data_IF_893445742650
#
_entry.id   IF_893445742650
#
_cell.length_a   1.000
_cell.length_b   1.000
_cell.length_c   1.000
_cell.angle_alpha   90.00
_cell.angle_beta   90.00
_cell.angle_gamma   90.00
#
_symmetry.space_group_name_H-M   'P 1'
#
loop_
_entity.id
_entity.type
_entity.pdbx_description
1 polymer ?
#
# COMPACT_ATOMS: atom_id res chain seq x y z
N UNK A 1 30.37 -6.21 57.38
CA UNK A 1 31.06 -5.57 56.88
C UNK A 1 30.30 -5.46 55.65
N UNK A 2 29.40 -4.28 55.75
CA UNK A 2 28.76 -4.05 54.72
C UNK A 2 29.55 -2.89 53.64
N UNK A 3 30.04 -3.26 52.27
CA UNK A 3 30.76 -3.08 51.20
C UNK A 3 29.84 -1.60 50.96
N UNK A 4 30.26 -0.88 50.57
CA UNK A 4 29.89 0.56 49.99
C UNK A 4 29.59 0.81 48.72
N UNK A 5 29.98 -0.25 47.53
CA UNK A 5 30.73 -0.98 46.58
C UNK A 5 28.80 -1.41 45.91
N UNK A 6 28.46 -2.10 46.77
CA UNK A 6 26.89 -1.96 46.25
C UNK A 6 25.54 -1.63 46.44
N UNK A 7 26.08 -0.57 47.09
CA UNK A 7 25.23 0.68 47.26
C UNK A 7 25.31 1.48 45.91
N UNK A 8 26.41 2.04 45.73
CA UNK A 8 27.28 2.69 44.46
C UNK A 8 26.65 1.83 43.21
N UNK A 9 26.43 0.75 43.37
CA UNK A 9 26.14 -0.28 42.01
C UNK A 9 24.39 0.22 42.00
N UNK A 10 23.90 -0.09 43.14
CA UNK A 10 21.95 0.01 42.86
C UNK A 10 21.49 1.53 43.14
N UNK A 11 22.44 2.73 42.79
CA UNK A 11 22.37 3.81 42.83
C UNK A 11 22.41 4.28 41.10
N UNK A 12 23.70 3.50 40.97
CA UNK A 12 24.32 3.81 39.18
C UNK A 12 22.98 3.11 38.45
N UNK A 13 21.95 1.97 38.94
CA UNK A 13 21.74 1.06 38.14
C UNK A 13 20.25 1.64 38.04
N UNK A 14 19.77 2.57 39.00
CA UNK A 14 18.16 3.56 39.42
C UNK A 14 18.26 4.04 38.81
N UNK A 15 19.28 4.97 38.81
CA UNK A 15 19.85 6.58 37.97
C UNK A 15 19.26 6.05 36.48
N UNK A 16 20.28 5.08 35.62
CA UNK A 16 20.14 4.32 34.22
C UNK A 16 18.55 4.16 34.24
N UNK A 17 17.47 3.64 35.11
CA UNK A 17 16.16 2.95 34.40
C UNK A 17 15.66 4.36 34.99
N UNK A 18 15.69 5.53 35.42
CA UNK A 18 15.23 6.39 35.33
C UNK A 18 15.49 7.52 33.91
N UNK A 19 16.70 7.69 33.49
CA UNK A 19 17.14 8.16 32.25
C UNK A 19 16.19 7.62 31.30
N UNK A 20 16.11 6.03 31.35
CA UNK A 20 14.88 5.87 30.18
C UNK A 20 13.50 5.83 30.19
N UNK A 21 13.20 6.04 31.55
CA UNK A 21 11.59 6.50 31.85
C UNK A 21 11.20 8.27 31.06
N UNK A 22 12.66 9.14 31.49
CA UNK A 22 12.11 10.72 31.13
C UNK A 22 12.34 10.49 29.33
N UNK A 23 12.76 9.87 28.36
CA UNK A 23 13.24 10.25 26.87
C UNK A 23 11.86 9.61 26.80
N UNK A 24 10.73 9.30 27.16
CA UNK A 24 8.79 8.87 26.26
C UNK A 24 8.84 9.95 26.43
N UNK A 25 8.34 11.06 27.20
CA UNK A 25 7.68 12.20 27.24
C UNK A 25 7.72 12.92 26.21
N UNK A 26 8.28 13.23 25.11
CA UNK A 26 8.72 13.80 24.32
C UNK A 26 8.28 13.83 22.70
N UNK A 27 8.30 12.43 22.62
CA UNK A 27 7.81 12.10 20.89
C UNK A 27 7.15 12.59 20.69
N UNK A 28 6.50 13.14 19.35
CA UNK A 28 7.81 13.36 18.50
C UNK A 28 8.45 14.53 19.09
N UNK A 29 9.95 14.52 19.04
CA UNK A 29 10.73 15.75 19.35
C UNK A 29 11.29 16.86 18.18
N UNK A 30 10.78 16.17 17.09
CA UNK A 30 11.24 16.54 15.39
C UNK A 30 10.76 16.25 14.69
N UNK A 31 10.33 16.50 13.53
CA UNK A 31 9.37 16.52 12.31
C UNK A 31 9.18 15.07 12.40
N UNK A 32 8.44 14.24 11.69
CA UNK A 32 8.10 12.83 11.74
C UNK A 32 7.67 12.89 10.22
N UNK A 33 8.94 11.93 9.34
CA UNK A 33 8.73 11.53 7.61
C UNK A 33 7.85 10.61 7.86
N UNK A 34 6.83 10.36 6.49
CA UNK A 34 6.25 9.36 6.02
C UNK A 34 6.81 9.18 4.29
N UNK A 35 7.73 7.96 4.68
CA UNK A 35 7.97 7.66 3.47
C UNK A 35 7.03 6.80 2.57
N UNK A 36 6.80 7.31 1.27
CA UNK A 36 5.94 7.16 0.01
C UNK A 36 6.56 5.65 -0.92
N UNK A 37 6.66 4.53 -0.88
CA UNK A 37 7.60 3.95 -2.02
C UNK A 37 7.00 4.10 -3.98
N UNK A 38 6.28 4.98 -3.49
CA UNK A 38 6.05 5.79 -5.44
C UNK A 38 6.02 6.80 -5.32
N UNK A 39 5.98 7.61 -6.92
CA UNK A 39 6.16 8.62 -7.14
C UNK A 39 4.94 9.55 -6.46
N UNK A 40 4.80 10.99 -6.42
CA UNK A 40 3.40 11.38 -6.44
C UNK A 40 2.50 11.51 -7.17
N UNK A 41 1.22 11.55 -6.98
CA UNK A 41 0.22 11.72 -7.67
C UNK A 41 -0.58 10.52 -7.89
N UNK A 42 -0.41 9.14 -7.03
CA UNK A 42 -1.48 8.02 -6.90
C UNK A 42 -1.70 8.14 -5.56
N UNK A 43 -2.76 7.16 -5.18
CA UNK A 43 -3.29 6.53 -4.32
C UNK A 43 -2.66 6.52 -3.26
N UNK A 44 -1.50 6.10 -2.76
CA UNK A 44 -0.59 5.85 -1.70
C UNK A 44 -0.44 7.59 -1.02
N UNK A 45 0.05 8.23 -2.47
CA UNK A 45 0.76 9.77 -2.44
C UNK A 45 -0.55 10.13 -1.28
N UNK A 46 -1.86 10.29 -2.05
CA UNK A 46 -2.81 10.94 -1.68
C UNK A 46 -3.26 10.56 0.25
N UNK A 47 -3.49 9.13 0.33
CA UNK A 47 -3.31 8.99 0.89
C UNK A 47 -2.62 9.25 2.50
N UNK A 48 -1.22 9.54 2.23
CA UNK A 48 -0.14 9.84 2.59
C UNK A 48 -0.34 11.38 3.19
N UNK A 49 -0.17 12.10 2.57
CA UNK A 49 -0.90 13.99 2.83
C UNK A 49 -2.05 14.17 3.36
N UNK A 50 -2.83 13.42 3.17
CA UNK A 50 -4.21 13.38 4.12
C UNK A 50 -3.25 12.68 5.65
N UNK A 51 -3.28 11.69 5.81
CA UNK A 51 -2.88 11.09 7.42
C UNK A 51 -1.87 12.66 7.64
N UNK A 52 -0.92 12.54 6.58
CA UNK A 52 0.32 13.74 7.43
C UNK A 52 -0.13 15.29 8.02
N UNK A 53 -1.40 15.91 7.14
CA UNK A 53 -1.71 16.90 7.28
C UNK A 53 -2.49 16.65 9.14
N UNK A 54 -3.22 15.57 8.98
CA UNK A 54 -3.70 15.52 10.29
C UNK A 54 -2.99 15.17 11.43
N UNK A 55 -1.84 14.09 11.07
CA UNK A 55 -1.27 14.00 12.25
C UNK A 55 -0.30 14.64 12.85
N UNK A 56 -0.32 15.71 12.08
CA UNK A 56 0.53 16.88 12.57
C UNK A 56 -0.21 18.08 13.38
N UNK A 57 -1.35 18.06 13.18
CA UNK A 57 -1.85 18.47 14.55
C UNK A 57 -2.75 18.26 15.69
N UNK A 58 -2.28 17.01 15.37
CA UNK A 58 -2.04 16.13 16.90
C UNK A 58 -0.81 15.34 17.72
N UNK A 59 -0.09 15.66 16.85
CA UNK A 59 1.57 15.02 17.12
C UNK A 59 1.91 16.46 17.70
N UNK A 60 1.46 18.00 17.10
CA UNK A 60 2.27 19.19 17.56
C UNK A 60 3.31 18.91 17.06
N UNK A 61 4.34 18.45 15.49
CA UNK A 61 5.19 18.23 15.11
C UNK A 61 5.08 18.51 13.46
N UNK A 62 5.68 18.88 12.92
CA UNK A 62 5.15 18.85 11.17
C UNK A 62 5.29 17.53 10.88
N UNK A 63 4.69 16.71 9.86
CA UNK A 63 4.98 15.25 9.22
C UNK A 63 4.84 15.37 7.45
N UNK A 64 5.87 15.49 7.48
CA UNK A 64 6.57 15.34 6.09
C UNK A 64 6.46 14.05 4.80
N UNK A 65 5.69 13.97 4.17
CA UNK A 65 5.91 12.43 3.06
C UNK A 65 7.06 12.95 1.90
N UNK A 66 7.83 11.84 2.41
CA UNK A 66 8.66 11.44 1.09
C UNK A 66 8.71 10.65 0.49
N UNK A 67 9.08 10.97 -1.05
CA UNK A 67 8.67 9.75 -1.92
C UNK A 67 10.05 9.75 -2.81
N UNK A 68 10.16 7.77 -2.10
CA UNK A 68 10.95 7.19 -2.65
C UNK A 68 10.88 5.90 -3.32
N UNK A 69 10.57 6.31 -4.97
CA UNK A 69 10.20 5.09 -6.07
C UNK A 69 11.45 3.94 -6.19
N UNK A 70 10.67 3.55 -6.95
CA UNK A 70 11.58 2.54 -7.36
C UNK A 70 11.94 0.69 -7.05
N UNK A 71 11.88 -0.25 -8.39
CA UNK A 71 12.21 -1.42 -8.29
C UNK A 71 10.95 -2.34 -7.26
N UNK A 72 9.62 -1.88 -8.01
CA UNK A 72 8.41 -2.13 -7.06
C UNK A 72 8.45 -1.72 -6.00
N UNK A 73 8.66 -1.05 -5.32
CA UNK A 73 8.56 -0.07 -3.76
C UNK A 73 9.35 -0.48 -3.08
N UNK A 74 10.93 -1.32 -3.17
CA UNK A 74 11.69 -1.91 -2.83
C UNK A 74 12.64 -0.75 -2.03
N UNK A 75 12.90 -0.05 -2.86
CA UNK A 75 13.73 1.49 -1.91
C UNK A 75 13.26 2.25 -0.93
N UNK A 76 11.76 2.44 -1.06
CA UNK A 76 11.03 3.18 0.02
C UNK A 76 11.54 2.02 1.07
N UNK A 77 10.85 0.52 0.60
CA UNK A 77 10.73 -0.14 1.70
C UNK A 77 12.14 -0.13 2.64
N UNK A 78 12.96 -0.32 2.38
CA UNK A 78 14.53 -0.93 2.69
C UNK A 78 14.72 0.30 3.35
N UNK A 79 14.69 1.72 3.15
CA UNK A 79 15.35 2.92 3.10
C UNK A 79 14.39 3.09 4.79
N UNK A 80 13.11 2.81 5.12
CA UNK A 80 12.28 2.51 6.13
C UNK A 80 13.05 1.56 7.18
N UNK A 81 12.94 0.12 6.68
CA UNK A 81 13.01 -0.65 7.21
C UNK A 81 15.33 -0.73 8.23
N UNK A 82 15.66 -0.23 7.59
CA UNK A 82 17.25 0.20 7.95
C UNK A 82 17.15 1.54 8.90
N UNK A 83 15.88 2.53 8.82
CA UNK A 83 16.13 3.71 9.31
C UNK A 83 16.07 3.38 11.00
N UNK A 84 16.36 4.63 11.67
CA UNK A 84 16.68 4.70 13.28
C UNK A 84 15.27 4.26 13.93
N UNK A 85 14.80 3.23 14.74
CA UNK A 85 13.63 2.85 15.49
C UNK A 85 13.68 4.05 16.15
N UNK A 86 13.10 5.40 16.21
CA UNK A 86 12.48 6.28 16.79
C UNK A 86 11.21 6.51 16.76
N UNK A 87 10.77 6.45 15.68
CA UNK A 87 9.12 6.70 15.77
C UNK A 87 9.15 7.78 14.58
N UNK A 88 10.09 8.42 14.01
CA UNK A 88 10.69 9.76 13.01
C UNK A 88 10.67 9.08 11.79
N UNK A 89 10.54 7.73 11.58
CA UNK A 89 10.67 7.68 9.80
C UNK A 89 9.75 6.78 9.99
N UNK A 90 8.55 6.67 8.90
CA UNK A 90 7.71 5.63 8.74
C UNK A 90 7.19 5.38 7.75
N UNK A 91 6.96 4.18 7.19
CA UNK A 91 6.63 3.75 6.04
C UNK A 91 4.77 3.58 5.76
N UNK A 92 4.46 4.73 4.20
CA UNK A 92 3.13 4.28 4.29
C UNK A 92 3.21 3.57 2.80
N UNK A 93 2.62 1.99 3.16
CA UNK A 93 3.32 0.86 1.49
C UNK A 93 1.80 0.11 1.21
N UNK A 94 1.59 -0.41 0.46
CA UNK A 94 0.41 -1.50 0.23
C UNK A 94 1.38 -2.61 0.26
N UNK A 95 -0.08 -4.18 0.07
CA UNK A 95 0.87 -5.27 -0.04
C UNK A 95 2.14 -5.52 -0.69
N UNK A 96 2.22 -5.20 -1.65
CA UNK A 96 3.18 -6.17 -2.60
C UNK A 96 4.67 -5.91 -1.89
N UNK A 97 5.15 -4.58 -1.34
CA UNK A 97 6.54 -4.58 -0.88
C UNK A 97 6.75 -5.48 -0.14
N UNK A 98 5.74 -5.60 0.95
CA UNK A 98 5.61 -5.93 1.85
C UNK A 98 5.25 -8.13 2.07
N UNK A 99 4.61 -8.09 1.17
CA UNK A 99 4.20 -9.49 0.92
C UNK A 99 4.81 -10.40 -0.05
N UNK A 100 4.19 -10.09 -1.45
CA UNK A 100 4.50 -10.62 -2.85
C UNK A 100 5.88 -10.54 -3.24
N UNK A 101 6.84 -9.42 -2.99
CA UNK A 101 8.24 -9.40 -2.75
C UNK A 101 9.30 -10.32 -2.60
N UNK A 102 8.88 -10.82 -1.21
CA UNK A 102 9.58 -12.01 -0.66
C UNK A 102 9.22 -13.68 -1.68
N UNK A 103 8.22 -13.33 -2.68
CA UNK A 103 8.48 -14.67 -3.29
C UNK A 103 8.86 -14.76 -5.20
N UNK A 104 8.73 -13.17 -5.31
CA UNK A 104 9.13 -12.70 -6.75
C UNK A 104 10.45 -12.13 -6.63
N UNK A 105 10.96 -11.58 -5.70
CA UNK A 105 12.57 -11.48 -5.74
C UNK A 105 13.60 -12.86 -4.97
N UNK A 106 14.50 -12.89 -5.85
CA UNK A 106 15.76 -14.54 -5.15
C UNK A 106 16.42 -13.46 -4.59
N UNK A 107 16.41 -12.07 -4.14
CA UNK A 107 17.44 -11.49 -3.31
C UNK A 107 16.83 -10.40 -2.52
N UNK A 108 15.91 -10.09 -1.49
CA UNK A 108 14.86 -8.59 -1.09
C UNK A 108 16.50 -8.48 -0.26
N UNK A 109 16.50 -7.26 -0.10
CA UNK A 109 17.51 -6.60 0.83
C UNK A 109 16.77 -6.13 2.47
N UNK A 110 16.06 -6.53 2.32
CA UNK A 110 14.65 -6.50 3.79
C UNK A 110 14.19 -7.79 4.06
N UNK A 111 13.88 -7.90 5.10
CA UNK A 111 12.82 -9.20 5.94
C UNK A 111 11.75 -7.91 6.38
N UNK A 112 10.20 -7.96 5.63
CA UNK A 112 9.38 -7.27 5.80
C UNK A 112 8.58 -8.01 7.71
N UNK A 113 9.26 -9.11 7.46
CA UNK A 113 8.33 -9.87 8.81
C UNK A 113 9.26 -9.72 9.75
N UNK A 114 10.19 -9.32 10.10
CA UNK A 114 11.04 -9.58 10.87
C UNK A 114 12.12 -7.60 10.86
N UNK A 115 11.93 -6.98 10.32
CA UNK A 115 12.32 -5.68 10.32
C UNK A 115 11.70 -4.20 10.17
N UNK A 116 10.13 -4.72 10.00
CA UNK A 116 9.24 -3.43 10.15
C UNK A 116 8.26 -4.07 10.84
N UNK A 117 7.57 -3.65 11.48
CA UNK A 117 6.07 -3.69 12.02
C UNK A 117 5.05 -2.73 11.85
N UNK A 118 3.55 -3.33 11.80
CA UNK A 118 2.74 -2.30 11.72
C UNK A 118 2.18 -1.41 12.86
N UNK A 119 1.77 -0.04 12.76
CA UNK A 119 1.25 0.74 13.03
C UNK A 119 -0.56 0.34 13.00
N UNK A 120 -0.58 0.52 12.19
CA UNK A 120 -2.24 0.76 11.70
C UNK A 120 -2.44 0.43 10.25
N UNK A 121 -3.01 -0.33 9.81
CA UNK A 121 -4.13 -0.12 8.46
C UNK A 121 -4.99 1.18 8.18
N UNK A 122 -4.52 2.17 7.30
CA UNK A 122 -5.07 3.45 7.41
C UNK A 122 -6.10 3.32 6.40
N UNK A 123 -6.42 2.88 4.78
CA UNK A 123 -7.03 2.63 4.13
C UNK A 123 -7.21 1.43 3.32
N UNK A 124 -8.03 0.95 3.10
CA UNK A 124 -8.58 0.21 2.53
C UNK A 124 -8.97 0.87 0.48
N UNK A 125 -7.76 0.57 -0.55
CA UNK A 125 -8.43 1.02 -1.29
C UNK A 125 -9.33 0.19 -2.15
N UNK A 126 -10.32 0.53 -3.04
CA UNK A 126 -10.85 -0.28 -4.17
C UNK A 126 -10.45 -0.40 -5.75
N UNK A 127 -9.99 -1.06 -6.00
CA UNK A 127 -9.48 -1.63 -7.35
C UNK A 127 -10.07 -1.92 -8.21
N UNK A 128 -9.95 -0.99 -9.71
CA UNK A 128 -10.59 -0.83 -10.78
C UNK A 128 -9.77 -1.48 -12.17
N UNK A 129 -10.56 -2.45 -12.90
CA UNK A 129 -9.84 -2.70 -14.42
C UNK A 129 -10.45 -1.52 -15.02
N UNK A 130 -9.79 -0.58 -15.54
CA UNK A 130 -9.82 0.27 -16.65
C UNK A 130 -8.99 0.58 -17.68
N UNK A 131 -9.71 0.62 -19.27
CA UNK A 131 -9.12 1.00 -20.31
C UNK A 131 -9.17 2.53 -20.60
N UNK A 132 -8.30 2.62 -21.68
CA UNK A 132 -8.89 3.67 -22.20
C UNK A 132 -10.02 3.44 -23.82
N UNK A 133 -10.57 4.66 -23.35
CA UNK A 133 -11.82 4.42 -24.70
C UNK A 133 -11.79 3.38 -25.89
N UNK A 134 -10.86 3.95 -26.51
CA UNK A 134 -10.41 3.45 -27.70
C UNK A 134 -10.17 1.88 -27.77
N UNK A 135 -9.75 1.03 -26.85
CA UNK A 135 -10.24 -0.46 -26.34
C UNK A 135 -11.81 -0.79 -26.65
N UNK A 136 -12.12 -1.83 -27.64
CA UNK A 136 -13.46 -2.28 -28.02
C UNK A 136 -13.95 -3.14 -26.85
N UNK A 137 -13.74 -2.67 -25.60
CA UNK A 137 -14.45 -3.73 -24.34
C UNK A 137 -15.70 -2.84 -23.75
N UNK A 138 -17.01 -3.34 -23.13
CA UNK A 138 -17.65 -2.98 -22.38
C UNK A 138 -17.77 -3.08 -21.33
N UNK A 139 -16.87 -4.66 -21.26
CA UNK A 139 -16.60 -5.48 -19.96
C UNK A 139 -15.83 -6.26 -19.85
N UNK A 140 -15.37 -7.15 -18.88
CA UNK A 140 -14.13 -7.64 -18.55
C UNK A 140 -13.86 -8.81 -19.71
N UNK A 141 -14.83 -9.56 -20.00
CA UNK A 141 -15.05 -10.73 -21.34
C UNK A 141 -14.61 -9.79 -22.45
N UNK A 142 -15.22 -8.76 -22.46
CA UNK A 142 -15.06 -7.81 -23.91
C UNK A 142 -13.79 -8.06 -24.10
N UNK A 143 -12.78 -7.52 -22.83
CA UNK A 143 -11.40 -7.17 -22.92
C UNK A 143 -10.69 -8.34 -23.25
N UNK A 144 -11.03 -9.01 -22.12
CA UNK A 144 -10.24 -10.94 -22.56
C UNK A 144 -10.03 -11.13 -24.07
N UNK A 145 -11.42 -10.98 -24.64
CA UNK A 145 -11.88 -11.49 -26.26
C UNK A 145 -11.16 -10.24 -27.01
N UNK A 146 -10.83 -9.03 -26.70
CA UNK A 146 -10.32 -8.16 -27.74
C UNK A 146 -8.67 -8.59 -27.41
N UNK A 147 -8.30 -8.43 -26.15
CA UNK A 147 -6.75 -8.60 -25.93
C UNK A 147 -6.34 -10.48 -26.84
N UNK A 148 -7.52 -11.04 -26.62
CA UNK A 148 -7.00 -12.48 -27.41
C UNK A 148 -6.75 -12.48 -29.15
N UNK A 149 -7.49 -11.35 -29.53
CA UNK A 149 -7.41 -11.17 -30.69
C UNK A 149 -6.62 -10.97 -31.51
N UNK A 150 -5.88 -10.15 -30.52
CA UNK A 150 -4.84 -8.84 -30.73
C UNK A 150 -3.54 -9.43 -29.97
N UNK A 151 -3.13 -10.42 -30.69
CA UNK A 151 -1.61 -10.56 -29.75
C UNK A 151 -0.63 -9.51 -29.58
N UNK A 152 0.01 -9.56 -28.80
CA UNK A 152 1.00 -8.15 -27.98
C UNK A 152 0.43 -6.83 -29.14
N UNK A 153 -0.62 -6.55 -29.04
CA UNK A 153 -1.15 -5.27 -29.48
C UNK A 153 -1.93 -3.92 -27.99
N UNK A 154 -2.16 -5.08 -26.85
CA UNK A 154 -2.92 -4.37 -25.64
C UNK A 154 -1.49 -4.60 -24.27
N UNK A 155 -0.88 -3.09 -24.14
CA UNK A 155 -0.10 -2.80 -22.98
C UNK A 155 -0.97 -2.78 -21.59
N UNK A 156 -0.27 -3.31 -20.55
CA UNK A 156 -1.49 -3.33 -18.87
C UNK A 156 0.00 -2.63 -18.33
N UNK A 157 -0.78 -1.40 -17.91
CA UNK A 157 0.31 -0.74 -17.20
C UNK A 157 0.13 -1.39 -15.25
N UNK A 158 1.41 -1.01 -14.78
CA UNK A 158 1.57 -1.38 -13.59
C UNK A 158 2.34 -0.38 -12.67
N UNK A 159 2.56 -0.23 -11.14
CA UNK A 159 3.24 0.29 -10.68
C UNK A 159 4.00 0.22 -10.24
N UNK A 160 4.67 -0.85 -10.74
CA UNK A 160 5.99 -1.61 -10.72
C UNK A 160 5.99 -3.25 -10.98
N UNK A 161 6.99 -3.86 -11.51
CA UNK A 161 7.24 -5.00 -11.62
C UNK A 161 6.83 -6.09 -10.59
N UNK A 162 6.33 -7.09 -10.18
CA UNK A 162 5.81 -7.76 -8.76
C UNK A 162 4.63 -7.55 -8.38
N UNK A 163 3.92 -5.80 -8.67
CA UNK A 163 2.85 -5.32 -8.51
C UNK A 163 1.62 -5.95 -8.03
N UNK A 164 0.13 -5.73 -8.06
CA UNK A 164 -0.95 -6.41 -8.36
C UNK A 164 -1.60 -6.57 -9.62
N UNK A 165 -1.01 -5.15 -10.21
CA UNK A 165 -1.64 -4.93 -11.71
C UNK A 165 -0.34 -6.06 -13.01
N UNK A 166 0.43 -6.35 -12.07
CA UNK A 166 1.25 -7.17 -13.20
C UNK A 166 1.03 -8.81 -12.44
N UNK A 167 0.94 -8.82 -11.67
CA UNK A 167 0.44 -10.38 -11.34
C UNK A 167 -0.80 -10.77 -11.58
N UNK A 168 -2.08 -9.62 -11.53
CA UNK A 168 -3.23 -9.82 -12.34
C UNK A 168 -2.73 -9.75 -13.98
N UNK A 169 -2.16 -8.86 -14.63
CA UNK A 169 -1.83 -9.57 -16.25
C UNK A 169 -1.06 -10.52 -16.28
N UNK A 170 -0.25 -11.13 -15.68
CA UNK A 170 0.23 -12.80 -15.40
C UNK A 170 -0.65 -13.91 -15.78
N UNK A 171 -1.44 -13.63 -14.82
CA UNK A 171 -2.68 -14.20 -14.17
C UNK A 171 -3.29 -14.36 -15.49
N UNK A 172 -3.87 -13.37 -15.86
CA UNK A 172 -4.69 -13.17 -17.36
C UNK A 172 -4.02 -13.83 -18.86
N UNK A 173 -3.12 -13.79 -18.86
CA UNK A 173 -2.38 -14.24 -19.94
C UNK A 173 -2.45 -15.43 -19.55
N UNK A 174 -1.66 -16.32 -18.39
CA UNK A 174 -1.36 -17.48 -18.61
C UNK A 174 -3.01 -18.42 -18.86
N UNK A 175 -4.16 -18.10 -17.94
CA UNK A 175 -5.44 -18.61 -17.37
C UNK A 175 -6.45 -18.59 -18.84
N UNK A 176 -5.64 -17.20 -19.34
CA UNK A 176 -6.84 -17.33 -20.50
C UNK A 176 -6.24 -17.04 -22.15
N UNK A 177 -4.65 -17.51 -22.08
CA UNK A 177 -3.91 -17.72 -23.87
C UNK A 177 -4.11 -16.42 -24.00
N UNK A 178 -3.76 -15.01 -22.83
CA UNK A 178 -3.55 -13.83 -23.33
C UNK A 178 -2.06 -13.78 -23.80
N UNK A 179 -1.96 -12.94 -25.02
CA UNK A 179 -0.57 -12.33 -24.98
C UNK A 179 -0.16 -10.85 -25.17
N UNK A 180 -0.34 -10.41 -23.37
CA UNK A 180 -0.04 -8.61 -23.30
C UNK A 180 0.94 -8.18 -22.96
N UNK A 181 1.30 -6.82 -23.17
CA UNK A 181 3.08 -6.26 -22.97
C UNK A 181 2.57 -6.00 -21.06
N UNK A 182 3.49 -5.97 -20.83
CA UNK A 182 3.88 -5.38 -19.39
C UNK A 182 4.70 -4.16 -19.32
N UNK A 183 3.79 -2.51 -18.99
CA UNK A 183 4.96 -1.97 -18.79
C UNK A 183 4.81 -0.78 -17.10
N UNK A 184 6.17 -0.90 -16.73
CA UNK A 184 6.13 -0.86 -15.13
C UNK A 184 6.70 0.27 -14.87
N UNK A 185 5.78 1.07 -14.35
CA UNK A 185 5.89 2.33 -14.07
C UNK A 185 6.86 2.45 -12.35
N UNK A 186 6.60 4.08 -12.09
CA UNK A 186 7.11 4.49 -10.73
C UNK A 186 6.07 4.61 -9.46
N UNK A 187 5.29 4.29 -10.45
CA UNK A 187 3.45 4.65 -9.73
C UNK A 187 2.45 4.60 -10.36
N UNK A 188 1.04 4.85 -9.53
CA UNK A 188 0.24 4.91 -10.65
C UNK A 188 -0.38 6.30 -11.19
N UNK A 189 0.64 7.11 -10.47
CA UNK A 189 0.76 8.94 -11.09
C UNK A 189 0.84 8.57 -12.81
N UNK A 190 2.16 8.38 -12.89
CA UNK A 190 2.50 8.10 -14.20
C UNK A 190 2.13 7.52 -15.18
N UNK A 191 1.56 6.18 -14.59
CA UNK A 191 0.70 5.32 -15.43
C UNK A 191 -0.84 6.00 -15.75
N UNK A 192 -1.46 6.58 -15.22
CA UNK A 192 -2.80 6.60 -15.32
C UNK A 192 -2.43 7.94 -16.29
N UNK A 193 -1.58 8.90 -16.62
CA UNK A 193 -0.97 9.84 -17.63
C UNK A 193 -1.35 8.98 -19.17
N UNK A 194 -0.22 8.02 -19.11
CA UNK A 194 -0.09 7.07 -20.40
C UNK A 194 -1.24 5.89 -20.46
N UNK A 195 -1.96 5.73 -19.44
CA UNK A 195 -3.54 5.22 -20.28
C UNK A 195 -4.40 5.77 -20.22
N UNK A 196 -4.69 7.25 -19.91
CA UNK A 196 -5.47 8.36 -20.59
C UNK A 196 -5.04 8.55 -22.26
N UNK A 197 -4.00 9.00 -22.53
CA UNK A 197 -2.75 8.80 -23.66
C UNK A 197 -3.05 7.83 -24.35
N UNK A 198 -3.61 6.68 -23.92
CA UNK A 198 -3.48 5.84 -25.21
C UNK A 198 -2.32 4.96 -25.01
N UNK A 199 -0.84 5.56 -24.64
CA UNK A 199 0.29 4.34 -24.49
C UNK A 199 0.06 3.03 -23.99
N UNK A 200 -0.80 2.83 -23.30
CA UNK A 200 -1.03 1.77 -22.51
C UNK A 200 -2.56 1.74 -22.29
N UNK A 201 -3.22 0.20 -22.77
CA UNK A 201 -4.52 0.34 -23.13
C UNK A 201 -5.02 -0.14 -21.63
N UNK A 202 -4.41 -0.81 -20.72
CA UNK A 202 -5.15 -1.11 -19.51
C UNK A 202 -4.49 -1.50 -18.50
N UNK A 203 -4.99 -1.22 -17.22
CA UNK A 203 -4.91 -1.06 -15.86
C UNK A 203 -5.68 -1.87 -14.75
N UNK A 204 -5.08 -2.97 -13.88
CA UNK A 204 -6.25 -2.86 -12.89
C UNK A 204 -5.34 -1.21 -11.58
N UNK A 205 -6.12 -0.60 -11.33
CA UNK A 205 -5.84 0.74 -10.70
C UNK A 205 -6.82 1.22 -9.50
N UNK A 206 -5.71 1.96 -8.63
CA UNK A 206 -7.10 2.30 -7.47
C UNK A 206 -8.12 3.27 -8.18
N UNK A 207 -9.07 3.22 -7.30
CA UNK A 207 -10.24 3.83 -7.69
C UNK A 207 -9.90 5.37 -7.59
N UNK A 208 -9.58 5.98 -6.42
CA UNK A 208 -8.92 6.91 -5.92
C UNK A 208 -8.07 7.38 -7.23
N UNK A 209 -7.33 7.17 -7.85
CA UNK A 209 -6.51 7.33 -9.12
C UNK A 209 -7.10 8.20 -9.92
N UNK A 210 -8.03 6.89 -10.38
CA UNK A 210 -8.91 6.93 -11.83
C UNK A 210 -10.13 7.23 -11.61
N UNK A 211 -11.12 7.28 -10.92
CA UNK A 211 -12.57 7.95 -10.51
C UNK A 211 -12.74 9.03 -11.47
N UNK A 212 -11.72 9.97 -11.48
CA UNK A 212 -11.71 11.32 -11.96
C UNK A 212 -11.96 11.41 -13.26
N UNK A 213 -10.78 10.32 -13.67
CA UNK A 213 -11.01 10.51 -15.59
C UNK A 213 -12.51 9.31 -15.94
N UNK A 214 -12.71 8.61 -15.12
CA UNK A 214 -13.61 7.28 -15.56
C UNK A 214 -15.22 8.48 -15.79
N UNK A 215 -15.15 9.30 -14.40
CA UNK A 215 -16.41 10.60 -14.88
C UNK A 215 -15.92 11.38 -15.84
N UNK A 216 -14.86 12.01 -16.40
CA UNK A 216 -14.61 12.34 -17.14
C UNK A 216 -15.06 11.76 -19.02
N UNK A 217 -15.10 10.19 -18.80
CA UNK A 217 -15.00 9.89 -20.05
C UNK A 217 -13.70 9.24 -20.52
N UNK A 218 -12.80 10.15 -19.83
CA UNK A 218 -11.06 9.38 -20.56
C UNK A 218 -10.95 8.16 -19.89
N UNK A 219 -11.53 7.42 -19.29
CA UNK A 219 -11.13 6.27 -19.23
C UNK A 219 -12.37 5.48 -18.93
N UNK A 220 -12.22 3.93 -19.05
CA UNK A 220 -13.92 2.82 -18.86
C UNK A 220 -13.39 2.57 -17.98
N UNK A 221 -14.06 1.58 -16.96
CA UNK A 221 -14.19 0.87 -15.49
C UNK A 221 -14.93 -0.47 -16.53
N UNK A 222 -13.98 -1.18 -16.16
CA UNK A 222 -15.09 -2.86 -16.31
C UNK A 222 -15.01 -3.66 -15.50
N UNK A 223 -14.38 -3.52 -14.51
CA UNK A 223 -15.16 -4.60 -12.90
C UNK A 223 -14.28 -4.03 -12.20
N UNK A 224 -14.82 -4.11 -10.77
CA UNK A 224 -14.13 -3.72 -9.77
C UNK A 224 -13.26 -5.09 -8.94
N UNK A 225 -12.35 -5.10 -8.27
CA UNK A 225 -11.93 -6.50 -7.54
C UNK A 225 -12.05 -6.17 -6.08
N UNK A 226 -12.15 -7.39 -5.56
CA UNK A 226 -12.96 -7.68 -4.50
C UNK A 226 -14.47 -7.98 -4.21
N UNK A 227 -15.16 -8.25 -2.80
CA UNK A 227 -16.04 -9.41 -2.75
C UNK A 227 -17.56 -8.09 -3.04
N UNK A 228 -17.38 -6.96 -3.55
CA UNK A 228 -18.31 -6.01 -3.29
C UNK A 228 -17.86 -4.94 -4.24
N UNK A 229 -19.16 -4.12 -5.00
CA UNK A 229 -19.11 -2.68 -5.89
C UNK A 229 -18.04 -1.88 -4.77
N UNK A 230 -17.79 -0.67 -5.55
CA UNK A 230 -17.14 0.08 -5.54
C UNK A 230 -18.12 0.98 -4.56
N UNK A 231 -18.19 1.98 -3.65
CA UNK A 231 -18.38 2.72 -3.44
C UNK A 231 -18.61 3.84 -4.14
N UNK A 232 -18.05 4.25 -4.74
CA UNK A 232 -17.15 5.22 -5.54
C UNK A 232 -17.43 5.09 -7.37
N UNK A 233 -18.09 3.48 -7.25
CA UNK A 233 -18.04 3.44 -8.70
C UNK A 233 -19.26 2.39 -8.69
N UNK A 234 -20.03 2.30 -7.82
CA UNK A 234 -21.71 1.93 -7.54
C UNK A 234 -22.31 0.87 -8.99
N UNK A 235 -22.29 1.57 -10.08
CA UNK A 235 -22.70 0.79 -11.46
C UNK A 235 -21.61 -0.24 -12.26
N UNK A 236 -20.57 -0.10 -11.65
CA UNK A 236 -19.22 -1.05 -12.30
C UNK A 236 -19.24 -2.37 -11.22
N UNK A 237 -19.76 -3.41 -11.78
CA UNK A 237 -20.27 -4.69 -11.48
C UNK A 237 -18.55 -5.17 -10.81
N UNK A 238 -18.62 -6.24 -9.66
CA UNK A 238 -17.31 -6.87 -9.23
C UNK A 238 -16.90 -7.53 -10.91
N UNK A 239 -15.45 -8.47 -10.66
CA UNK A 239 -15.24 -9.83 -11.14
C UNK A 239 -16.17 -10.74 -10.91
N UNK A 240 -16.41 -11.18 -9.77
CA UNK A 240 -17.37 -11.79 -9.59
C UNK A 240 -18.59 -11.86 -9.79
N UNK A 241 -19.05 -10.58 -9.65
CA UNK A 241 -20.80 -10.73 -11.14
C UNK A 241 -20.47 -10.96 -12.24
N UNK A 242 -19.82 -10.65 -13.17
CA UNK A 242 -18.87 -11.18 -13.98
C UNK A 242 -18.77 -12.25 -14.23
N UNK A 243 -18.74 -13.21 -13.43
CA UNK A 243 -18.32 -15.19 -13.34
C UNK A 243 -17.22 -15.41 -12.79
N UNK A 244 -16.22 -14.47 -13.01
CA UNK A 244 -14.72 -14.16 -13.04
C UNK A 244 -14.37 -14.09 -11.03
N UNK A 245 -13.81 -15.14 -10.88
CA UNK A 245 -13.99 -16.22 -9.12
C UNK A 245 -12.93 -16.44 -8.65
N UNK A 246 -11.83 -16.07 -9.29
CA UNK A 246 -10.46 -16.74 -9.33
C UNK A 246 -10.10 -15.15 -8.06
N UNK A 247 -9.08 -15.88 -6.99
CA UNK A 247 -8.68 -15.22 -5.83
C UNK A 247 -7.91 -14.14 -6.14
N UNK A 248 -6.93 -13.92 -7.61
CA UNK A 248 -6.32 -12.91 -8.46
C UNK A 248 -7.22 -11.82 -7.90
N UNK A 249 -8.53 -11.47 -7.97
CA UNK A 249 -9.53 -10.81 -8.02
C UNK A 249 -10.30 -10.20 -7.20
N UNK A 250 -9.89 -11.38 -5.94
CA UNK A 250 -11.13 -10.99 -4.68
C UNK A 250 -9.55 -10.29 -3.95
N UNK A 251 -8.49 -10.33 -4.00
CA UNK A 251 -7.45 -10.32 -3.08
C UNK A 251 -7.54 -8.56 -3.31
N UNK A 252 -7.58 -7.85 -1.89
CA UNK A 252 -7.56 -6.23 -1.93
C UNK A 252 -6.81 -6.17 -0.35
N UNK A 253 -5.32 -5.58 -0.77
CA UNK A 253 -5.10 -5.13 0.88
C UNK A 253 -4.81 -4.04 1.04
N UNK A 254 -4.74 -3.54 2.42
CA UNK A 254 -4.52 -2.13 2.90
C UNK A 254 -3.78 -1.29 2.70
N UNK A 255 -3.67 0.28 2.37
CA UNK A 255 -2.69 1.15 2.62
C UNK A 255 -2.73 1.44 4.27
N UNK A 256 -1.23 0.61 4.56
CA UNK A 256 -0.83 0.51 5.95
C UNK A 256 0.23 1.60 6.06
N UNK A 257 0.21 1.68 7.26
CA UNK A 257 1.74 2.85 8.22
C UNK A 257 2.16 1.49 9.16
N UNK A 258 3.39 1.63 8.70
CA UNK A 258 4.37 0.59 9.42
C UNK A 258 5.78 1.63 10.01
N UNK A 259 6.71 0.46 11.03
CA UNK A 259 7.51 1.66 11.67
C UNK A 259 8.85 0.23 11.15
N UNK A 260 9.83 0.86 11.49
CA UNK A 260 11.11 -0.13 12.20
C UNK A 260 10.83 -0.97 13.11
N UNK A 261 10.81 -2.71 13.06
CA UNK A 261 10.58 -3.40 13.54
C UNK A 261 11.10 -3.23 15.31
N UNK A 262 12.19 -2.16 15.24
CA UNK A 262 12.47 -1.88 16.94
C UNK A 262 12.08 -0.61 17.75
N UNK A 263 11.34 -0.34 16.90
CA UNK A 263 10.43 1.08 17.49
C UNK A 263 9.65 0.82 18.56
N UNK A 264 9.87 1.63 19.86
CA UNK A 264 9.67 1.24 21.21
C UNK A 264 7.50 0.99 21.17
N UNK A 265 7.48 -0.11 21.80
CA UNK A 265 5.93 -0.01 22.12
C UNK A 265 5.02 1.30 22.11
N UNK A 266 5.34 1.77 23.24
CA UNK A 266 4.73 3.12 23.48
C UNK A 266 4.84 4.28 22.69
N UNK A 267 5.86 4.29 21.65
CA UNK A 267 5.56 4.65 20.39
C UNK A 267 4.63 4.42 19.20
N UNK A 268 4.68 3.07 18.89
CA UNK A 268 3.59 2.36 17.98
C UNK A 268 2.23 2.78 18.12
N UNK A 269 2.27 2.51 20.07
CA UNK A 269 0.68 2.56 20.02
C UNK A 269 0.17 3.59 20.57
N UNK A 270 0.95 5.04 20.42
CA UNK A 270 0.87 6.61 20.43
C UNK A 270 0.60 6.85 18.94
N UNK A 271 1.52 6.05 17.84
CA UNK A 271 1.03 6.21 16.89
C UNK A 271 -0.48 5.94 16.00
N UNK A 272 -0.75 4.83 16.55
CA UNK A 272 -1.81 3.91 16.47
C UNK A 272 -3.03 4.31 16.88
N UNK A 273 -2.85 5.20 17.90
CA UNK A 273 -4.04 6.08 18.94
C UNK A 273 -4.26 7.41 17.86
N UNK A 274 -3.23 7.71 17.31
CA UNK A 274 -3.38 9.24 16.84
C UNK A 274 -3.53 9.19 14.93
N UNK A 275 -3.43 7.98 14.52
CA UNK A 275 -4.23 7.51 12.94
C UNK A 275 -5.73 6.87 13.18
N UNK A 276 -5.59 5.81 14.12
CA UNK A 276 -7.06 5.75 14.66
C UNK A 276 -8.08 7.45 14.37
N UNK A 277 -7.62 8.19 15.08
CA UNK A 277 -8.07 9.58 15.85
C UNK A 277 -8.42 10.13 14.46
N UNK A 278 -7.39 10.56 13.42
CA UNK A 278 -7.57 11.08 11.76
C UNK A 278 -8.26 9.99 11.59
N UNK A 279 -8.46 8.80 10.94
CA UNK A 279 -9.32 8.33 10.32
C UNK A 279 -10.61 8.30 11.08
N UNK A 280 -11.57 8.93 12.00
CA UNK A 280 -12.22 8.58 12.42
C UNK A 280 -12.62 10.42 12.38
N UNK A 281 -11.70 11.42 11.98
CA UNK A 281 -12.34 12.83 11.89
C UNK A 281 -13.41 12.61 10.26
N UNK A 282 -15.03 13.28 10.92
CA UNK A 282 -15.42 13.82 9.78
C UNK A 282 -15.17 13.91 8.41
N UNK A 283 -14.59 15.16 8.55
CA UNK A 283 -13.64 15.57 6.95
C UNK A 283 -12.73 14.53 6.90
N UNK A 284 -12.24 13.91 7.12
CA UNK A 284 -10.85 13.42 6.52
C UNK A 284 -11.50 11.70 6.53
N UNK A 285 -12.44 11.46 6.95
CA UNK A 285 -13.17 10.41 6.51
C UNK A 285 -14.51 10.58 5.04
N UNK A 286 -14.60 11.90 4.81
CA UNK A 286 -15.21 11.96 3.68
C UNK A 286 -14.39 12.63 2.68
N UNK A 287 -13.52 12.73 2.78
CA UNK A 287 -12.28 13.08 1.97
C UNK A 287 -11.58 11.49 0.97
N UNK A 288 -11.45 10.57 2.34
CA UNK A 288 -11.47 9.18 2.04
C UNK A 288 -12.10 8.95 1.01
N UNK A 289 -13.86 8.56 1.76
CA UNK A 289 -14.62 8.04 1.12
C UNK A 289 -15.02 8.80 -0.54
N UNK A 290 -14.65 9.78 -0.60
CA UNK A 290 -15.22 10.88 -2.21
C UNK A 290 -14.03 10.27 -2.97
N UNK A 291 -12.70 9.79 -2.68
CA UNK A 291 -11.69 8.84 -3.29
C UNK A 291 -11.65 7.87 -3.17
N UNK A 292 -12.91 7.00 -3.36
CA UNK A 292 -13.07 5.59 -3.35
C UNK A 292 -12.56 4.54 -2.71
N UNK A 293 -12.31 5.27 -1.53
CA UNK A 293 -10.88 4.45 -0.23
C UNK A 293 -12.22 3.77 0.61
N UNK A 294 -11.93 3.40 1.63
CA UNK A 294 -12.35 2.78 3.31
C UNK A 294 -11.64 3.06 4.35
N UNK A 295 -12.04 4.24 5.20
CA UNK A 295 -11.22 4.61 6.37
C UNK A 295 -11.11 3.72 6.93
N UNK A 296 -9.95 3.13 7.37
CA UNK A 296 -9.66 2.33 8.93
C UNK A 296 -9.13 3.17 10.08
N UNK A 297 -7.77 2.68 10.01
CA UNK A 297 -7.41 3.46 11.62
C UNK A 297 -7.77 2.51 12.96
N UNK A 298 -7.47 1.10 12.62
CA UNK A 298 -7.49 0.30 13.10
C UNK A 298 -5.90 0.05 14.62
N UNK A 299 -5.81 -0.76 15.68
CA UNK A 299 -4.77 -0.37 16.46
C UNK A 299 -3.74 -1.33 16.03
N UNK A 300 -2.52 -1.10 16.46
CA UNK A 300 -1.22 -1.95 16.43
C UNK A 300 -1.12 -3.49 16.54
N UNK A 301 -2.28 -4.05 16.91
CA UNK A 301 -2.68 -5.69 17.48
C UNK A 301 -3.53 -6.06 16.45
N UNK A 302 -4.71 -4.67 15.85
CA UNK A 302 -5.48 -5.57 14.82
C UNK A 302 -4.70 -5.59 13.60
N UNK A 303 -4.00 -4.43 13.10
CA UNK A 303 -3.22 -4.37 11.64
C UNK A 303 -2.19 -5.42 11.64
N UNK A 304 -1.61 -6.06 12.69
CA UNK A 304 -0.73 -6.84 12.77
C UNK A 304 -1.13 -8.17 12.70
N UNK A 305 -2.81 -8.47 12.92
CA UNK A 305 -3.30 -9.75 12.87
C UNK A 305 -4.08 -9.84 11.49
N UNK A 306 -4.42 -8.47 10.98
CA UNK A 306 -4.86 -8.85 9.33
C UNK A 306 -3.61 -9.46 8.37
N UNK A 307 -2.01 -8.43 8.60
CA UNK A 307 -1.15 -8.38 7.95
C UNK A 307 -0.57 -10.14 8.10
N UNK A 308 -0.96 -10.83 9.52
CA UNK A 308 -0.63 -12.20 9.73
C UNK A 308 -1.51 -12.79 8.54
N UNK A 309 -2.97 -12.71 8.75
CA UNK A 309 -4.22 -13.63 8.01
C UNK A 309 -3.52 -13.40 6.76
N UNK A 310 -3.26 -12.59 6.36
CA UNK A 310 -3.07 -11.64 4.90
C UNK A 310 -2.07 -12.55 4.42
N UNK A 311 -0.56 -12.41 5.21
CA UNK A 311 0.63 -12.92 4.41
C UNK A 311 0.45 -14.30 3.59
N UNK A 312 -0.09 -15.31 4.09
CA UNK A 312 0.55 -16.51 3.33
C UNK A 312 -0.56 -16.83 1.63
N UNK A 313 -1.88 -15.93 2.44
CA UNK A 313 -2.84 -15.66 0.77
C UNK A 313 -1.82 -14.98 -0.30
N UNK A 314 -1.94 -13.88 -0.16
CA UNK A 314 -0.89 -13.22 -0.93
C UNK A 314 0.86 -13.92 -1.56
N UNK A 315 1.48 -14.40 -0.70
CA UNK A 315 2.31 -15.30 -0.88
C UNK A 315 1.97 -16.57 -1.96
N UNK A 316 1.09 -17.25 -1.42
CA UNK A 316 0.45 -18.25 -2.66
C UNK A 316 0.04 -17.77 -3.76
N UNK A 317 -0.65 -16.33 -4.15
CA UNK A 317 -0.95 -15.56 -5.10
C UNK A 317 0.46 -15.26 -5.69
N UNK A 318 1.22 -15.27 -5.37
CA UNK A 318 2.34 -14.42 -5.96
C UNK A 318 3.16 -15.72 -6.66
N UNK A 319 3.18 -16.69 -5.25
CA UNK A 319 3.70 -18.17 -6.15
C UNK A 319 2.75 -18.48 -7.58
N UNK A 320 1.59 -18.58 -7.66
CA UNK A 320 0.85 -18.66 -8.43
C UNK A 320 1.05 -18.15 -10.24
N UNK A 321 1.73 -16.85 -9.69
CA UNK A 321 1.84 -16.36 -11.12
C UNK A 321 3.29 -17.05 -11.99
N UNK A 322 3.87 -17.70 -11.01
CA UNK A 322 5.21 -17.76 -11.66
C UNK A 322 6.24 -16.89 -11.88
N UNK A 323 5.99 -15.91 -11.80
CA UNK A 323 7.27 -14.69 -11.75
C UNK A 323 7.84 -14.67 -10.91
N UNK A 324 9.32 -14.20 -11.50
CA UNK A 324 10.42 -14.57 -10.86
C UNK A 324 11.37 -12.77 -11.22
N UNK A 325 11.22 -12.01 -10.56
CA UNK A 325 12.16 -11.33 -10.58
C UNK A 325 13.88 -10.80 -9.68
N UNK A 326 14.56 -10.39 -10.90
CA UNK A 326 15.51 -10.13 -10.34
C UNK A 326 16.41 -9.16 -9.97
#
# INVERSE_FOLDING_TARGET
>A
MNTPLLRTAALTCLALACSAALAQDGYPSRPVRIVVQYQAGGSTDTVARILAEGLAKRLGQPVVVDNRSGAGGIIGTEHVAKSAPDGHTLLLTVPGPITANLVLYKKLPYDPRTELRMVSDVVSPSMVMAVNPAVPAKDFKGLVEAVRQSPGKYAMGSWGAGTQPHQVQVFMDKAYGLQSLHVAYKGEGPMSIDLISGVIQMTLGSAATLKPFIDAGKLRALAVAGPRRSKALPDVPTFAEQGYREPVYAITGSISLMAPARTPDAIVERLGREVAAVMREPQVRQRVEALGLEAQGNSPAEASAAYAAFLPVALDLARSTGVTLD
#
